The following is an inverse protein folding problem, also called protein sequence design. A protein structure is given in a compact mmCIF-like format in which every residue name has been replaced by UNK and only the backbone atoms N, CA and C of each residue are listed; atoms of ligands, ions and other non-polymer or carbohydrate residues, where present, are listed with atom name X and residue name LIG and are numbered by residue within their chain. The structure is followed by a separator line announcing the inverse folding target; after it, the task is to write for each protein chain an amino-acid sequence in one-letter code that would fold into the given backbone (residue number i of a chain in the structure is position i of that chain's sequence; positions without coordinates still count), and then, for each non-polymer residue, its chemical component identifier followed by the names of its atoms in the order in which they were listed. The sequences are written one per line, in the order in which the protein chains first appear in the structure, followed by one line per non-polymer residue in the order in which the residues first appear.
data_IF_203239374372
#
_entry.id   IF_203239374372
#
_cell.length_a   1.000
_cell.length_b   1.000
_cell.length_c   1.000
_cell.angle_alpha   90.00
_cell.angle_beta   90.00
_cell.angle_gamma   90.00
#
_symmetry.space_group_name_H-M   'P 1'
#
loop_
_entity.id
_entity.type
_entity.pdbx_description
1 polymer ?
#
# COMPACT_ATOMS: atom_id res chain seq x y z
N UNK A 1 -37.61 -40.54 20.38
CA UNK A 1 -36.16 -41.01 19.46
C UNK A 1 -35.63 -39.66 20.01
N UNK A 2 -34.30 -39.93 20.67
CA UNK A 2 -33.89 -39.27 20.82
C UNK A 2 -32.58 -38.64 19.43
N UNK A 3 -32.87 -37.02 19.25
CA UNK A 3 -31.84 -36.61 18.29
C UNK A 3 -30.42 -36.76 18.87
N UNK A 4 -29.48 -37.51 18.04
CA UNK A 4 -28.24 -37.60 18.16
C UNK A 4 -27.61 -36.03 17.80
N UNK A 5 -27.42 -35.20 19.02
CA UNK A 5 -26.79 -33.90 18.96
C UNK A 5 -25.31 -34.20 17.95
N UNK A 6 -25.01 -34.23 17.12
CA UNK A 6 -23.74 -34.58 16.08
C UNK A 6 -22.74 -33.00 16.50
N UNK A 7 -22.03 -32.78 17.08
CA UNK A 7 -21.12 -31.68 17.77
C UNK A 7 -20.28 -31.46 16.22
N UNK A 8 -20.43 -30.01 16.16
CA UNK A 8 -19.95 -29.95 14.83
C UNK A 8 -18.53 -30.37 14.77
N UNK A 9 -17.96 -30.47 13.47
CA UNK A 9 -16.42 -30.80 13.39
C UNK A 9 -15.62 -29.82 13.63
N UNK A 10 -14.32 -30.30 14.28
CA UNK A 10 -13.70 -28.90 14.80
C UNK A 10 -12.29 -29.58 14.20
N UNK A 11 -11.87 -28.04 14.26
CA UNK A 11 -10.26 -27.91 13.64
C UNK A 11 -8.98 -27.23 14.75
N UNK A 12 -7.69 -28.09 14.75
CA UNK A 12 -7.11 -27.67 15.42
C UNK A 12 -5.55 -27.24 14.74
N UNK A 13 -4.98 -25.98 15.56
CA UNK A 13 -3.66 -25.49 15.02
C UNK A 13 -3.12 -24.50 15.81
N UNK A 14 -2.09 -24.18 15.77
CA UNK A 14 -1.28 -23.09 16.26
C UNK A 14 -1.76 -21.27 16.17
N UNK A 15 -1.88 -21.12 16.99
CA UNK A 15 -2.59 -19.46 17.47
C UNK A 15 -1.96 -18.87 17.99
N UNK A 16 -1.13 -18.06 17.72
CA UNK A 16 0.30 -17.24 18.66
C UNK A 16 0.72 -17.86 19.65
N UNK A 17 1.49 -19.20 18.87
CA UNK A 17 2.03 -20.37 19.23
C UNK A 17 1.48 -20.93 20.90
N UNK A 18 -0.14 -20.71 21.00
CA UNK A 18 -0.47 -21.49 21.40
C UNK A 18 -1.88 -22.66 20.57
N UNK A 19 -1.79 -23.85 21.25
CA UNK A 19 -2.63 -25.19 20.40
C UNK A 19 -4.11 -24.48 20.86
N UNK A 20 -4.46 -24.50 19.44
CA UNK A 20 -6.49 -24.10 19.68
C UNK A 20 -7.11 -24.87 18.54
N UNK A 21 -8.20 -25.09 19.68
CA UNK A 21 -9.15 -25.96 18.87
C UNK A 21 -10.90 -25.10 18.61
N UNK A 22 -10.81 -25.27 17.95
CA UNK A 22 -12.34 -24.28 16.79
C UNK A 22 -12.93 -25.30 16.15
N UNK A 23 -14.48 -24.62 15.78
CA UNK A 23 -15.13 -25.30 14.55
C UNK A 23 -14.77 -25.08 13.45
N UNK A 24 -14.49 -25.79 12.91
CA UNK A 24 -14.04 -25.90 11.16
C UNK A 24 -14.76 -24.43 10.48
N UNK A 25 -13.75 -23.92 10.08
CA UNK A 25 -15.27 -22.52 9.05
C UNK A 25 -14.54 -21.31 9.93
N UNK A 26 -14.15 -21.58 11.44
CA UNK A 26 -14.21 -20.13 12.37
C UNK A 26 -12.91 -19.77 11.69
N UNK A 27 -13.34 -18.15 11.45
CA UNK A 27 -12.73 -17.16 10.71
C UNK A 27 -11.69 -16.16 11.75
N UNK A 28 -10.61 -15.47 10.90
CA UNK A 28 -9.76 -14.65 11.30
C UNK A 28 -10.72 -13.60 12.42
N UNK A 29 -11.81 -12.83 11.55
CA UNK A 29 -12.37 -12.36 12.50
C UNK A 29 -13.40 -12.68 13.56
N UNK A 30 -13.54 -14.12 13.60
CA UNK A 30 -13.99 -14.59 15.26
C UNK A 30 -13.09 -15.03 16.52
N UNK A 31 -11.54 -15.69 15.32
CA UNK A 31 -10.84 -15.93 16.52
C UNK A 31 -9.83 -14.47 17.40
N UNK A 32 -10.17 -13.32 16.48
CA UNK A 32 -9.39 -11.90 17.42
C UNK A 32 -10.54 -10.88 17.28
N UNK A 33 -12.28 -11.62 17.60
CA UNK A 33 -12.80 -10.89 18.33
C UNK A 33 -12.44 -10.02 19.71
N UNK A 34 -13.21 -8.63 19.48
CA UNK A 34 -13.09 -7.40 20.14
C UNK A 34 -11.38 -6.97 20.12
N UNK A 35 -10.28 -7.86 19.55
CA UNK A 35 -9.18 -7.00 19.11
C UNK A 35 -9.11 -6.68 18.05
N UNK A 36 -9.65 -4.81 17.94
CA UNK A 36 -9.63 -4.13 16.77
C UNK A 36 -8.45 -3.48 16.28
N UNK A 37 -7.17 -3.68 16.65
CA UNK A 37 -5.98 -3.81 16.29
C UNK A 37 -5.16 -4.53 15.51
N UNK A 38 -5.76 -6.04 15.57
CA UNK A 38 -5.51 -7.24 14.47
C UNK A 38 -6.60 -6.89 13.20
N UNK A 39 -5.60 -6.95 12.09
CA UNK A 39 -6.06 -6.32 10.69
C UNK A 39 -5.95 -7.24 9.56
N UNK A 40 -5.21 -8.15 9.88
CA UNK A 40 -4.92 -9.44 8.75
C UNK A 40 -4.17 -10.73 9.88
N UNK A 41 -4.63 -11.73 9.05
CA UNK A 41 -3.52 -13.23 9.50
C UNK A 41 -2.57 -12.93 8.96
N UNK A 42 -1.26 -13.68 9.87
CA UNK A 42 -0.04 -14.49 8.99
C UNK A 42 -0.55 -16.23 9.58
N UNK A 43 -0.78 -16.63 8.36
CA UNK A 43 -0.98 -18.04 8.04
C UNK A 43 0.32 -18.79 7.54
N UNK A 44 1.29 -19.76 8.24
CA UNK A 44 2.40 -20.55 7.72
C UNK A 44 3.28 -19.18 6.82
N UNK A 45 3.52 -18.32 7.69
CA UNK A 45 4.47 -16.81 7.37
C UNK A 45 3.73 -16.24 6.04
N UNK A 46 2.50 -16.61 5.45
CA UNK A 46 1.72 -15.42 4.72
C UNK A 46 0.63 -15.27 4.87
N UNK A 47 0.55 -13.40 4.61
CA UNK A 47 -0.91 -12.80 5.04
C UNK A 47 -1.71 -13.40 4.24
N UNK A 48 -2.89 -13.16 4.97
CA UNK A 48 -4.59 -13.50 4.42
C UNK A 48 -5.46 -12.52 5.53
N UNK A 49 -6.70 -12.44 4.20
CA UNK A 49 -7.44 -11.62 5.19
C UNK A 49 -7.89 -12.22 6.57
N UNK A 50 -8.52 -11.16 7.21
CA UNK A 50 -9.56 -11.67 8.38
C UNK A 50 -10.65 -12.42 8.22
N UNK A 51 -11.46 -12.53 6.81
CA UNK A 51 -11.86 -13.57 6.54
C UNK A 51 -11.73 -14.90 6.23
N UNK A 52 -9.94 -15.11 6.39
CA UNK A 52 -9.86 -16.65 6.36
C UNK A 52 -10.05 -17.70 7.31
N UNK A 53 -10.22 -18.76 7.19
CA UNK A 53 -10.28 -19.78 8.42
C UNK A 53 -9.03 -20.83 8.10
N UNK A 54 -8.50 -21.04 9.54
CA UNK A 54 -7.15 -21.66 8.98
C UNK A 54 -7.94 -23.07 9.36
N UNK A 55 -6.82 -23.82 8.26
CA UNK A 55 -6.82 -25.70 8.59
C UNK A 55 -6.05 -26.26 9.42
N UNK A 56 -6.21 -27.44 9.48
CA UNK A 56 -5.60 -28.09 10.42
C UNK A 56 -4.17 -28.27 10.62
N UNK A 57 -2.91 -28.00 11.62
CA UNK A 57 -2.14 -27.92 11.55
C UNK A 57 -1.47 -26.69 11.40
N UNK A 58 -2.23 -25.83 10.89
CA UNK A 58 -1.52 -24.01 10.69
C UNK A 58 -0.93 -23.75 11.58
N UNK A 59 0.12 -22.82 11.39
CA UNK A 59 0.63 -21.78 12.28
C UNK A 59 -0.08 -20.18 11.80
N UNK A 60 -0.58 -19.92 12.98
CA UNK A 60 -1.71 -18.63 12.71
C UNK A 60 -1.49 -17.56 13.81
N UNK A 61 -0.78 -16.36 13.19
CA UNK A 61 -0.44 -15.07 14.11
C UNK A 61 -1.89 -14.28 13.53
N UNK A 62 -2.33 -13.60 14.75
CA UNK A 62 -2.68 -11.91 14.10
C UNK A 62 -1.39 -10.74 13.86
N UNK A 63 -1.65 -10.24 12.72
CA UNK A 63 -1.22 -9.27 12.60
C UNK A 63 -1.62 -7.53 13.07
N UNK A 64 -0.93 -7.07 13.69
CA UNK A 64 -1.42 -5.68 14.30
C UNK A 64 -1.35 -4.49 13.34
N UNK A 65 -2.02 -3.55 13.04
CA UNK A 65 -2.17 -2.70 12.07
C UNK A 65 -0.62 -1.28 11.93
N UNK A 66 -0.10 -1.48 13.92
CA UNK A 66 0.91 -0.68 13.79
C UNK A 66 2.52 -1.87 13.51
N UNK A 67 2.35 -3.02 12.80
CA UNK A 67 2.72 -3.99 12.79
C UNK A 67 3.90 -3.52 10.96
N UNK A 68 4.91 -3.50 10.75
CA UNK A 68 5.72 -2.96 9.04
C UNK A 68 4.25 -3.76 8.55
N UNK A 69 4.08 -5.12 8.07
CA UNK A 69 2.82 -5.91 7.59
C UNK A 69 1.75 -5.17 7.47
N UNK A 70 1.08 -4.59 8.80
CA UNK A 70 -0.53 -4.04 8.89
C UNK A 70 0.26 -3.03 8.28
N UNK A 71 1.04 -1.84 8.70
CA UNK A 71 0.71 -0.40 7.89
C UNK A 71 1.04 -0.83 6.11
N UNK A 72 2.27 -2.12 5.96
CA UNK A 72 1.66 -2.41 4.29
C UNK A 72 -0.08 -2.52 3.94
N UNK A 73 -0.79 -3.19 4.65
CA UNK A 73 -1.98 -3.46 4.20
C UNK A 73 -2.85 -2.26 4.34
N UNK A 74 -2.83 -1.70 5.57
CA UNK A 74 -3.23 -0.43 5.82
C UNK A 74 -3.37 0.62 4.67
N UNK A 75 -1.69 0.89 4.08
CA UNK A 75 -1.33 1.54 2.82
C UNK A 75 -2.14 1.04 1.19
N UNK A 76 -2.43 -0.26 1.58
CA UNK A 76 -2.67 -0.99 0.12
C UNK A 76 -4.06 -0.66 0.39
N UNK A 77 -4.87 -0.66 1.46
CA UNK A 77 -5.99 -0.58 1.26
C UNK A 77 -6.62 0.92 0.93
N UNK A 78 -5.68 2.08 1.25
CA UNK A 78 -5.55 3.26 0.84
C UNK A 78 -5.70 3.64 -0.36
N UNK A 79 -4.72 2.66 -0.90
CA UNK A 79 -4.83 2.92 -2.56
C UNK A 79 -5.77 2.48 -3.43
N UNK A 80 -6.57 1.30 -2.98
CA UNK A 80 -7.71 0.98 -3.16
C UNK A 80 -9.26 1.98 -3.04
N UNK A 81 -9.02 2.46 -2.02
CA UNK A 81 -9.60 3.89 -1.22
C UNK A 81 -10.05 5.04 -2.32
N UNK A 82 -8.63 5.57 -2.68
CA UNK A 82 -8.37 6.34 -3.63
C UNK A 82 -8.91 5.86 -5.28
N UNK A 83 -8.36 4.44 -5.56
CA UNK A 83 -8.81 4.37 -6.80
C UNK A 83 -10.34 4.17 -7.06
N UNK A 84 -11.38 4.06 -5.75
CA UNK A 84 -12.60 3.98 -5.91
C UNK A 84 -12.99 5.55 -6.28
N UNK A 85 -12.27 6.33 -5.48
CA UNK A 85 -12.83 7.78 -5.07
C UNK A 85 -12.28 8.76 -6.66
N UNK A 86 -11.08 8.34 -6.74
CA UNK A 86 -10.68 8.98 -8.92
C UNK A 86 -11.95 8.45 -9.91
N UNK A 87 -12.62 7.64 -9.68
CA UNK A 87 -13.24 6.25 -10.40
C UNK A 87 -14.97 7.01 -10.09
N UNK A 88 -15.20 7.27 -8.93
CA UNK A 88 -16.48 8.49 -8.17
C UNK A 88 -16.70 9.58 -9.13
N UNK A 89 -15.38 10.51 -9.03
CA UNK A 89 -15.17 11.75 -10.02
C UNK A 89 -15.12 11.19 -11.30
N UNK A 90 -14.03 10.42 -11.78
CA UNK A 90 -13.78 10.68 -13.24
C UNK A 90 -14.60 9.35 -13.73
N UNK A 91 -15.42 8.58 -14.03
CA UNK A 91 -15.88 7.09 -14.12
C UNK A 91 -14.99 6.31 -15.68
N UNK A 92 -14.17 7.57 -16.03
CA UNK A 92 -13.91 6.85 -17.60
C UNK A 92 -12.09 6.95 -17.01
N UNK A 93 -11.45 7.19 -15.76
CA UNK A 93 -10.24 6.95 -15.53
C UNK A 93 -10.10 5.68 -15.59
N UNK A 94 -9.04 5.20 -16.35
CA UNK A 94 -8.49 3.15 -16.16
C UNK A 94 -7.62 3.29 -15.19
N UNK A 95 -7.66 2.06 -14.49
CA UNK A 95 -6.82 1.84 -13.58
C UNK A 95 -5.56 1.21 -13.66
N UNK A 96 -4.58 1.57 -13.71
CA UNK A 96 -3.41 0.72 -13.46
C UNK A 96 -3.00 0.06 -12.33
N UNK A 97 -2.25 0.21 -11.71
CA UNK A 97 -1.79 -0.67 -10.33
C UNK A 97 -1.53 0.08 -9.08
N UNK A 98 -1.53 -0.07 -7.76
CA UNK A 98 -1.58 0.59 -6.90
C UNK A 98 -0.90 -0.33 -5.56
N UNK A 99 0.70 -0.63 -5.30
CA UNK A 99 1.07 -1.07 -4.57
C UNK A 99 1.27 -0.15 -2.91
N UNK A 100 1.31 -0.31 -1.92
CA UNK A 100 1.99 -0.14 -0.77
C UNK A 100 3.25 0.33 -1.10
N UNK A 101 3.91 1.24 -0.67
CA UNK A 101 5.67 1.45 -0.62
C UNK A 101 5.81 1.96 0.99
N UNK A 102 7.41 2.13 1.05
CA UNK A 102 7.92 2.36 2.10
C UNK A 102 7.10 3.24 3.09
N UNK A 103 6.64 4.43 3.35
CA UNK A 103 5.77 5.29 4.03
C UNK A 103 5.12 5.65 3.31
N UNK A 104 4.10 4.96 2.47
CA UNK A 104 3.28 5.59 1.60
C UNK A 104 2.74 4.53 0.63
N UNK A 105 1.78 4.92 -0.05
CA UNK A 105 0.97 4.33 -1.57
C UNK A 105 1.30 5.12 -2.64
N UNK A 106 1.12 4.75 -3.89
CA UNK A 106 0.11 5.19 -4.93
C UNK A 106 -0.26 4.14 -5.69
N UNK A 107 -1.28 5.05 -6.58
CA UNK A 107 -2.23 4.23 -7.67
C UNK A 107 -2.01 5.02 -9.34
N UNK A 108 -1.65 4.23 -10.07
CA UNK A 108 -1.49 4.61 -11.38
C UNK A 108 -3.25 4.67 -12.13
N UNK A 109 -2.97 5.96 -12.67
CA UNK A 109 -4.36 6.28 -13.66
C UNK A 109 -4.06 6.59 -15.34
N UNK A 110 -4.95 6.17 -16.30
CA UNK A 110 -4.85 6.52 -17.25
C UNK A 110 -6.09 7.73 -17.47
N UNK A 111 -5.83 8.93 -17.60
CA UNK A 111 -6.74 9.64 -17.39
C UNK A 111 -6.34 11.02 -18.47
N UNK A 112 -7.52 11.69 -19.34
CA UNK A 112 -7.10 12.70 -20.32
C UNK A 112 -6.62 13.85 -19.68
N UNK A 113 -7.00 14.31 -18.45
CA UNK A 113 -6.54 15.38 -17.76
C UNK A 113 -5.48 14.82 -16.71
N UNK A 114 -4.65 15.31 -16.35
CA UNK A 114 -3.75 15.05 -15.39
C UNK A 114 -4.51 15.89 -14.15
N UNK A 115 -4.23 15.18 -13.04
CA UNK A 115 -4.05 15.71 -11.47
C UNK A 115 -3.84 16.63 -11.18
N UNK A 116 -4.39 18.02 -10.96
CA UNK A 116 -4.02 19.20 -9.99
C UNK A 116 -3.55 19.22 -8.37
N UNK A 117 -3.23 19.88 -7.86
CA UNK A 117 -3.07 19.96 -6.57
C UNK A 117 -5.06 20.14 -5.94
N UNK A 118 -5.61 21.27 -6.60
CA UNK A 118 -6.70 21.32 -6.15
C UNK A 118 -7.72 19.68 -6.33
N UNK A 119 -7.20 18.41 -7.42
CA UNK A 119 -7.96 17.42 -7.59
C UNK A 119 -7.76 16.53 -6.27
N UNK A 120 -6.48 16.52 -6.09
CA UNK A 120 -6.09 15.66 -4.57
C UNK A 120 -6.74 16.21 -3.29
N UNK A 121 -6.92 17.69 -3.11
CA UNK A 121 -7.81 17.61 -2.05
C UNK A 121 -9.43 17.61 -2.38
N UNK A 122 -9.74 17.29 -3.59
CA UNK A 122 -11.08 17.08 -3.60
C UNK A 122 -11.62 15.31 -3.46
N UNK A 123 -10.21 14.72 -3.94
CA UNK A 123 -9.98 13.42 -4.11
C UNK A 123 -10.17 12.96 -2.08
N UNK A 124 -9.06 13.40 -1.58
CA UNK A 124 -9.35 13.41 -0.01
C UNK A 124 -10.35 13.51 0.39
N UNK A 125 -11.69 14.34 0.17
CA UNK A 125 -13.01 14.50 0.37
C UNK A 125 -13.77 13.10 0.46
N UNK A 126 -13.62 12.79 -1.44
CA UNK A 126 -14.40 11.47 -1.88
C UNK A 126 -13.75 10.50 -0.87
N UNK A 127 -12.15 10.30 -0.95
CA UNK A 127 -11.76 9.03 0.28
C UNK A 127 -12.35 9.14 2.01
N UNK A 128 -12.20 9.96 2.29
CA UNK A 128 -13.14 10.56 3.78
C UNK A 128 -14.49 9.92 3.68
N UNK A 129 -15.26 10.70 2.56
CA UNK A 129 -16.75 9.73 2.27
C UNK A 129 -16.85 8.70 2.57
N UNK A 130 -16.20 7.72 1.73
CA UNK A 130 -16.11 6.24 1.07
C UNK A 130 -15.45 5.70 2.70
N UNK A 131 -14.52 5.83 3.32
CA UNK A 131 -13.63 5.35 4.57
C UNK A 131 -15.12 5.98 6.07
N UNK A 132 -15.73 6.72 5.76
CA UNK A 132 -17.00 7.18 7.01
C UNK A 132 -18.23 6.16 6.54
N UNK A 133 -18.40 5.76 5.21
CA UNK A 133 -19.34 4.73 4.78
C UNK A 133 -19.29 3.09 5.45
N UNK A 134 -17.78 3.06 5.61
CA UNK A 134 -17.15 1.47 6.05
C UNK A 134 -17.66 0.12 5.74
N UNK A 135 -17.19 0.85 4.15
CA UNK A 135 -17.54 -0.76 3.15
C UNK A 135 -16.37 -1.76 3.72
N UNK A 136 -16.92 -2.87 3.14
CA UNK A 136 -16.21 -4.02 3.86
C UNK A 136 -15.62 -4.61 2.63
N UNK A 137 -13.89 -4.66 2.52
CA UNK A 137 -13.12 -5.26 1.63
C UNK A 137 -13.74 -7.05 0.97
N UNK A 138 -13.93 -7.72 0.61
CA UNK A 138 -14.50 -8.91 -0.19
C UNK A 138 -13.83 -9.81 -1.28
N UNK A 139 -12.60 -10.29 -0.35
CA UNK A 139 -12.01 -11.20 -2.01
C UNK A 139 -13.30 -12.28 -2.38
N UNK A 140 -12.58 -12.12 -3.78
CA UNK A 140 -13.34 -13.36 -4.60
C UNK A 140 -12.32 -14.31 -5.59
N UNK A 141 -12.14 -15.05 -5.44
CA UNK A 141 -11.65 -15.93 -6.61
C UNK A 141 -12.44 -16.04 -8.08
N UNK A 142 -11.90 -15.97 -8.97
CA UNK A 142 -12.20 -15.42 -10.54
C UNK A 142 -11.51 -16.51 -11.36
N UNK A 143 -11.98 -16.88 -12.52
CA UNK A 143 -11.42 -17.43 -14.02
C UNK A 143 -10.68 -16.12 -14.36
N UNK A 144 -10.36 -16.68 -15.20
CA UNK A 144 -9.62 -15.39 -16.62
C UNK A 144 -10.49 -14.88 -17.67
N UNK A 145 -11.52 -15.72 -17.92
CA UNK A 145 -12.61 -15.20 -18.73
C UNK A 145 -13.82 -14.26 -17.67
N UNK A 146 -14.28 -14.86 -16.66
CA UNK A 146 -14.59 -13.49 -15.39
C UNK A 146 -13.96 -12.78 -15.42
N UNK A 147 -13.20 -12.76 -14.79
CA UNK A 147 -11.66 -11.64 -15.14
C UNK A 147 -12.20 -10.51 -15.95
N UNK A 148 -11.88 -11.01 -17.27
CA UNK A 148 -11.74 -10.58 -18.60
C UNK A 148 -13.21 -9.49 -18.87
N UNK A 149 -14.27 -10.79 -18.54
CA UNK A 149 -15.23 -10.07 -18.43
C UNK A 149 -16.10 -8.78 -17.91
N UNK A 150 -15.46 -9.45 -16.39
CA UNK A 150 -15.91 -7.94 -15.58
C UNK A 150 -14.82 -6.88 -15.54
N UNK A 151 -13.60 -6.67 -15.75
CA UNK A 151 -13.06 -5.53 -16.57
C UNK A 151 -12.77 -5.14 -17.56
N UNK A 152 -13.73 -6.06 -18.41
CA UNK A 152 -13.50 -5.10 -19.84
C UNK A 152 -13.34 -4.09 -20.13
N UNK A 153 -13.40 -2.69 -19.23
CA UNK A 153 -13.35 -1.47 -19.29
C UNK A 153 -11.65 -1.15 -18.84
N UNK A 154 -11.27 -1.83 -18.29
CA UNK A 154 -9.71 -1.79 -17.74
C UNK A 154 -8.67 -2.23 -18.32
N UNK A 155 -8.16 -1.92 -19.37
CA UNK A 155 -7.24 -2.43 -20.32
C UNK A 155 -6.07 -3.09 -19.59
N UNK A 156 -5.40 -2.08 -18.70
CA UNK A 156 -4.39 -2.82 -17.92
C UNK A 156 -4.80 -3.65 -16.80
N UNK A 157 -5.75 -4.21 -16.44
CA UNK A 157 -6.17 -5.40 -15.66
C UNK A 157 -6.36 -6.31 -16.80
N UNK A 158 -6.01 -6.22 -18.11
CA UNK A 158 -6.43 -7.56 -18.96
C UNK A 158 -5.73 -7.61 -18.89
N UNK A 159 -4.32 -6.86 -19.81
CA UNK A 159 -3.04 -6.74 -19.76
C UNK A 159 -2.44 -8.05 -18.67
N UNK A 160 -2.71 -7.30 -17.59
CA UNK A 160 -2.08 -8.02 -16.06
C UNK A 160 -2.64 -9.76 -16.08
N UNK A 161 -3.72 -9.50 -16.71
CA UNK A 161 -4.01 -11.11 -16.08
C UNK A 161 -3.98 -12.12 -17.79
N UNK A 162 -3.23 -11.43 -18.51
CA UNK A 162 -2.78 -11.90 -19.71
C UNK A 162 -1.37 -12.43 -19.32
N UNK A 163 -0.39 -11.49 -18.22
CA UNK A 163 0.44 -12.03 -18.16
C UNK A 163 0.78 -13.20 -16.87
N UNK A 164 0.00 -13.22 -16.32
CA UNK A 164 -0.38 -14.20 -15.05
C UNK A 164 0.35 -15.48 -15.05
N UNK A 165 1.68 -15.52 -14.52
CA UNK A 165 2.50 -16.98 -14.10
C UNK A 165 3.84 -16.64 -15.54
N UNK A 166 3.49 -15.63 -16.17
CA UNK A 166 5.06 -15.58 -17.06
C UNK A 166 6.30 -14.37 -16.17
N UNK A 167 7.82 -14.86 -16.38
CA UNK A 167 8.33 -13.91 -16.09
C UNK A 167 8.48 -12.26 -15.88
N UNK A 168 7.59 -11.84 -17.24
CA UNK A 168 7.64 -10.52 -17.24
C UNK A 168 6.30 -9.90 -16.68
N UNK A 169 6.02 -10.61 -15.27
CA UNK A 169 5.48 -9.84 -14.29
C UNK A 169 6.57 -9.25 -13.55
N UNK A 170 7.60 -8.99 -13.74
CA UNK A 170 8.41 -8.42 -12.89
C UNK A 170 8.68 -6.80 -12.41
N UNK A 171 8.11 -6.24 -13.52
CA UNK A 171 7.52 -4.57 -13.46
C UNK A 171 7.32 -4.59 -12.05
N UNK A 172 8.15 -3.35 -11.44
CA UNK A 172 7.56 -2.76 -10.10
C UNK A 172 5.52 -2.66 -10.09
N UNK A 173 5.23 -3.17 -8.62
CA UNK A 173 3.60 -3.16 -8.67
C UNK A 173 3.26 -4.50 -9.06
N UNK A 174 3.19 -5.25 -10.36
CA UNK A 174 2.40 -6.11 -10.54
C UNK A 174 2.55 -7.03 -10.07
N UNK A 175 3.46 -7.68 -9.43
CA UNK A 175 3.51 -8.58 -8.50
C UNK A 175 2.49 -8.51 -7.35
N UNK A 176 1.78 -6.96 -6.82
CA UNK A 176 0.84 -6.87 -6.10
C UNK A 176 -0.42 -7.25 -6.38
N UNK A 177 -0.82 -7.00 -7.83
CA UNK A 177 -1.80 -7.32 -8.65
C UNK A 177 -2.26 -8.65 -9.10
N UNK A 178 -1.10 -9.66 -9.55
CA UNK A 178 -1.44 -10.37 -10.17
C UNK A 178 -0.13 -11.69 -10.11
N UNK A 179 -0.41 -12.33 -8.86
CA UNK A 179 0.96 -13.49 -8.80
C UNK A 179 0.84 -14.83 -9.35
N UNK A 180 1.58 -15.64 -9.17
CA UNK A 180 1.85 -16.63 -9.91
C UNK A 180 0.15 -17.45 -9.59
N UNK A 181 -0.28 -17.24 -8.44
CA UNK A 181 -1.62 -18.01 -7.96
C UNK A 181 -2.45 -17.70 -8.38
N UNK A 182 -3.60 -18.17 -7.49
CA UNK A 182 -5.31 -17.64 -7.94
C UNK A 182 -5.53 -16.13 -8.67
N UNK A 183 -6.10 -15.94 -9.25
CA UNK A 183 -6.53 -14.68 -9.47
C UNK A 183 -7.84 -14.23 -9.07
N UNK A 184 -7.54 -13.24 -8.37
CA UNK A 184 -8.79 -12.76 -6.98
C UNK A 184 -9.30 -11.31 -7.90
N UNK A 185 -10.23 -10.81 -7.06
CA UNK A 185 -10.87 -9.44 -7.39
C UNK A 185 -11.11 -8.93 -5.83
N UNK A 186 -11.03 -8.10 -5.38
CA UNK A 186 -11.90 -7.62 -4.04
C UNK A 186 -12.42 -6.00 -4.40
N UNK A 187 -13.66 -6.92 -3.88
CA UNK A 187 -15.19 -5.58 -4.19
C UNK A 187 -14.97 -4.55 -2.63
N UNK A 188 -15.39 -3.53 -2.80
CA UNK A 188 -15.37 -2.75 -1.54
C UNK A 188 -17.28 -2.62 -1.67
N UNK A 189 -17.07 -3.13 -0.25
CA UNK A 189 -18.97 -3.74 -0.16
C UNK A 189 -19.40 -2.82 0.80
N UNK A 190 -20.90 -2.09 0.18
CA UNK A 190 -21.93 -1.34 1.27
C UNK A 190 -22.34 -2.02 2.25
N UNK A 191 -22.47 -1.53 3.87
CA UNK A 191 -23.58 -2.36 4.37
C UNK A 191 -24.85 -2.77 4.11
N UNK A 192 -25.79 -2.33 2.81
CA UNK A 192 -26.65 -3.09 1.99
C UNK A 192 -26.23 -4.09 1.32
N UNK A 193 -25.43 -4.24 0.97
CA UNK A 193 -24.79 -5.74 0.11
C UNK A 193 -24.47 -5.09 -1.21
N UNK A 194 -24.11 -4.04 -1.42
CA UNK A 194 -24.22 -3.87 -3.00
C UNK A 194 -22.58 -3.52 -3.13
N UNK A 195 -21.85 -3.82 -4.02
CA UNK A 195 -20.81 -3.46 -4.33
C UNK A 195 -20.72 -2.27 -5.03
N UNK A 196 -20.14 -1.53 -3.97
CA UNK A 196 -19.82 0.08 -4.60
C UNK A 196 -18.67 0.57 -5.94
N UNK A 197 -17.45 -0.83 -5.29
CA UNK A 197 -16.17 -0.64 -6.56
C UNK A 197 -15.85 -1.87 -6.39
N UNK A 198 -14.90 -2.39 -7.44
CA UNK A 198 -14.08 -3.41 -7.07
C UNK A 198 -12.90 -3.03 -8.37
N UNK A 199 -12.01 -4.28 -7.94
CA UNK A 199 -10.26 -4.21 -8.78
C UNK A 199 -9.67 -5.42 -8.52
N UNK A 200 -8.98 -5.79 -9.42
CA UNK A 200 -7.73 -6.84 -9.44
C UNK A 200 -6.89 -7.17 -8.73
N UNK A 201 -6.88 -7.64 -7.54
CA UNK A 201 -5.71 -7.59 -6.66
C UNK A 201 -5.77 -8.95 -6.16
N UNK A 202 -4.37 -8.83 -4.99
CA UNK A 202 -4.11 -10.01 -4.85
C UNK A 202 -4.44 -10.08 -3.45
N UNK A 203 -4.57 -9.23 -2.60
CA UNK A 203 -4.74 -8.68 -1.07
C UNK A 203 -3.64 -8.96 -0.47
N UNK A 204 -3.68 -8.77 0.85
CA UNK A 204 -4.97 -8.61 1.97
C UNK A 204 -5.21 -7.52 1.76
N UNK A 205 -6.50 -7.37 2.51
CA UNK A 205 -6.82 -5.92 2.08
C UNK A 205 -7.45 -5.65 4.37
N UNK A 206 -7.67 -4.55 4.83
CA UNK A 206 -8.21 -4.02 6.00
C UNK A 206 -9.58 -4.61 5.59
N UNK A 207 -9.92 -5.30 7.15
CA UNK A 207 -11.64 -5.81 7.05
C UNK A 207 -13.01 -4.90 6.62
N UNK A 208 -12.26 -3.91 6.52
CA UNK A 208 -13.11 -2.53 6.24
C UNK A 208 -12.64 -0.81 6.13
N UNK A 209 -12.79 -0.40 5.56
CA UNK A 209 -11.97 1.11 5.41
C UNK A 209 -12.42 2.01 6.08
N UNK A 210 -13.16 1.55 7.29
CA UNK A 210 -13.03 2.82 8.66
C UNK A 210 -11.56 2.60 9.32
N UNK A 211 -11.02 1.33 9.15
CA UNK A 211 -9.67 0.97 10.19
C UNK A 211 -8.62 2.41 9.26
N UNK A 212 -8.69 2.46 7.79
CA UNK A 212 -8.46 3.55 7.02
C UNK A 212 -8.12 5.08 8.16
N UNK A 213 -9.19 5.35 8.75
CA UNK A 213 -9.27 6.41 9.57
C UNK A 213 -9.07 7.61 8.96
N UNK A 214 -9.15 8.55 9.90
CA UNK A 214 -8.10 10.26 9.12
C UNK A 214 -6.58 10.27 9.01
N UNK A 215 -6.12 9.09 9.15
CA UNK A 215 -4.58 9.11 9.53
C UNK A 215 -3.71 9.60 7.75
N UNK A 216 -4.77 9.51 7.04
CA UNK A 216 -3.57 9.56 4.72
C UNK A 216 -3.78 11.19 4.72
N UNK A 217 -2.78 11.11 3.71
CA UNK A 217 -3.02 12.66 3.16
C UNK A 217 -2.67 11.53 1.68
N UNK A 218 -2.86 12.66 0.58
CA UNK A 218 -2.32 12.96 -0.65
C UNK A 218 -1.17 13.76 -0.98
N UNK A 219 -0.26 13.23 -1.40
CA UNK A 219 1.50 13.90 -1.35
C UNK A 219 1.47 14.62 -2.66
N UNK A 220 1.37 13.94 -3.71
CA UNK A 220 1.18 14.54 -5.30
C UNK A 220 0.70 13.49 -6.58
N UNK A 221 0.83 14.54 -7.38
CA UNK A 221 0.82 13.65 -8.23
C UNK A 221 1.81 13.91 -9.38
N UNK A 222 2.70 12.75 -10.36
CA UNK A 222 3.31 12.81 -11.21
C UNK A 222 2.85 12.18 -12.34
N UNK A 223 3.60 12.17 -13.59
CA UNK A 223 3.60 11.47 -14.71
C UNK A 223 4.33 10.03 -14.63
N UNK A 224 4.09 8.74 -14.85
CA UNK A 224 4.40 7.67 -14.47
C UNK A 224 4.16 6.56 -16.17
N UNK A 225 5.59 5.97 -16.49
CA UNK A 225 5.53 4.82 -17.78
C UNK A 225 4.71 3.49 -17.18
N UNK A 226 3.97 3.00 -17.96
CA UNK A 226 3.33 2.22 -17.61
C UNK A 226 4.31 0.88 -17.33
N UNK A 227 3.82 0.39 -16.45
CA UNK A 227 5.35 -1.04 -16.24
C UNK A 227 7.09 -0.28 -16.14
N UNK A 228 7.00 0.88 -15.87
CA UNK A 228 8.50 1.64 -16.20
C UNK A 228 9.23 1.84 -17.19
N UNK A 229 8.10 1.24 -18.29
CA UNK A 229 8.99 1.32 -19.85
C UNK A 229 8.50 2.76 -20.48
N UNK A 230 9.38 3.61 -21.07
CA UNK A 230 9.04 4.87 -21.74
C UNK A 230 8.52 4.14 -23.09
N UNK A 231 8.66 3.06 -23.42
CA UNK A 231 7.72 2.36 -24.64
C UNK A 231 6.20 2.14 -24.58
N UNK A 232 5.79 2.31 -23.38
CA UNK A 232 4.44 2.01 -22.91
C UNK A 232 3.72 3.64 -22.35
N UNK A 233 2.45 3.73 -22.41
CA UNK A 233 1.78 4.60 -22.04
C UNK A 233 1.79 5.23 -20.93
N UNK A 234 2.01 6.90 -20.78
CA UNK A 234 2.22 7.28 -19.58
C UNK A 234 0.90 7.90 -18.76
N UNK A 235 1.21 7.21 -17.65
CA UNK A 235 -0.11 7.24 -16.58
C UNK A 235 0.44 8.48 -15.80
N UNK A 236 -1.15 8.65 -15.02
CA UNK A 236 -0.66 9.76 -13.93
C UNK A 236 -0.66 8.45 -12.62
N UNK A 237 0.41 9.04 -11.63
CA UNK A 237 0.52 8.46 -10.42
C UNK A 237 0.21 9.15 -9.50
N UNK A 238 -0.52 8.98 -8.27
CA UNK A 238 -1.01 9.55 -7.04
C UNK A 238 -0.48 8.85 -6.63
N UNK A 239 0.76 9.54 -5.35
CA UNK A 239 1.31 9.61 -3.98
C UNK A 239 0.41 9.78 -3.09
N UNK A 240 0.59 8.67 -1.99
CA UNK A 240 0.14 8.84 -0.65
C UNK A 240 0.39 8.29 0.58
N UNK A 241 -0.06 8.91 1.91
CA UNK A 241 0.71 8.44 2.67
C UNK A 241 -0.36 7.61 3.96
N UNK A 242 -0.58 6.86 4.69
CA UNK A 242 -1.26 6.25 5.45
C UNK A 242 -0.69 5.71 7.11
N UNK A 243 -1.18 6.18 7.78
CA UNK A 243 -0.88 5.98 9.37
C UNK A 243 -2.02 5.43 10.38
N UNK A 244 -2.12 4.54 11.04
CA UNK A 244 -3.12 4.17 11.68
C UNK A 244 -3.67 5.20 12.57
N UNK A 245 -2.79 6.46 12.57
CA UNK A 245 -3.81 7.21 13.95
C UNK A 245 -3.19 9.06 12.67
N UNK A 246 -3.91 9.69 13.00
CA UNK A 246 -3.74 11.45 12.38
C UNK A 246 -2.64 11.72 13.23
N UNK A 247 -1.97 11.27 14.82
CA UNK A 247 -0.91 11.71 15.18
C UNK A 247 0.38 11.51 14.91
N UNK A 248 0.22 9.74 14.00
CA UNK A 248 1.62 9.30 13.60
C UNK A 248 1.29 10.15 11.86
N UNK A 249 0.83 10.29 11.17
CA UNK A 249 0.70 10.92 9.86
C UNK A 249 1.15 12.68 9.99
N UNK A 250 0.64 13.28 11.25
CA UNK A 250 1.38 14.18 11.42
C UNK A 250 2.87 14.52 11.70
N UNK A 251 3.56 13.62 12.78
CA UNK A 251 4.91 13.42 12.71
C UNK A 251 5.49 13.16 11.84
N UNK A 252 5.13 12.20 10.75
CA UNK A 252 5.67 11.85 9.56
C UNK A 252 5.36 13.51 8.71
N UNK A 253 4.58 14.41 8.54
CA UNK A 253 4.98 15.28 7.66
C UNK A 253 5.59 16.41 8.33
N UNK A 254 5.88 16.24 9.63
CA UNK A 254 6.56 17.55 10.58
C UNK A 254 7.94 16.78 10.27
N UNK A 255 8.21 15.59 10.06
CA UNK A 255 9.37 15.23 9.74
C UNK A 255 10.30 15.01 8.44
N UNK A 256 8.83 14.86 7.37
CA UNK A 256 9.05 15.62 6.00
C UNK A 256 9.73 17.28 5.83
N UNK A 257 9.07 17.51 6.05
CA UNK A 257 9.03 19.01 6.31
C UNK A 257 10.66 19.47 6.97
N UNK A 258 10.69 19.18 7.89
CA UNK A 258 11.97 19.07 8.77
C UNK A 258 12.91 18.94 7.72
N UNK A 259 13.30 17.94 6.96
CA UNK A 259 14.07 17.03 6.34
C UNK A 259 14.52 18.24 4.85
N UNK A 260 13.09 18.61 4.53
CA UNK A 260 13.11 19.65 3.55
C UNK A 260 14.02 20.67 3.89
N UNK A 261 13.69 21.16 5.05
CA UNK A 261 14.07 22.34 5.53
C UNK A 261 15.62 22.43 6.14
N UNK A 262 16.40 21.12 6.14
CA UNK A 262 17.77 20.55 6.28
C UNK A 262 17.74 19.68 4.67
N UNK A 263 17.33 20.25 3.58
CA UNK A 263 18.14 19.78 2.47
C UNK A 263 19.37 20.73 2.10
N UNK A 264 20.30 20.00 2.04
CA UNK A 264 22.42 20.60 1.72
C UNK A 264 21.85 21.34 0.41
N UNK A 265 21.51 21.38 -0.41
CA UNK A 265 21.74 22.16 -1.24
C UNK A 265 21.10 23.43 -1.24
N UNK A 266 20.04 23.53 -0.24
CA UNK A 266 19.39 25.04 0.58
C UNK A 266 20.91 25.52 1.35
N UNK A 267 21.32 24.65 2.52
CA UNK A 267 21.77 25.00 3.65
C UNK A 267 23.01 25.67 2.87
N UNK A 268 23.93 24.60 2.06
CA UNK A 268 25.05 24.97 0.94
C UNK A 268 24.88 26.25 0.68
N UNK A 269 23.59 26.91 -0.15
CA UNK A 269 24.30 27.95 -0.41
C UNK A 269 23.89 29.10 0.53
N UNK A 270 22.99 29.64 1.70
CA UNK A 270 22.59 30.29 2.34
C UNK A 270 23.58 30.25 3.66
N UNK A 271 24.54 29.14 3.97
CA UNK A 271 25.62 29.10 4.36
C UNK A 271 27.17 29.17 3.84
N UNK A 272 26.98 29.35 2.59
CA UNK A 272 28.51 29.89 1.81
C UNK A 272 29.27 28.31 2.07
N UNK A 273 28.57 26.96 2.12
CA UNK A 273 29.51 25.83 1.88
C UNK A 273 30.04 25.23 1.11
N UNK A 274 29.46 25.74 -0.26
CA UNK A 274 29.94 25.21 -1.48
C UNK A 274 29.34 26.13 -2.81
N UNK A 275 30.12 25.35 -4.01
CA UNK A 275 28.86 26.03 -4.77
C UNK A 275 29.00 25.00 -6.29
N UNK A 276 28.60 24.94 -7.36
CA UNK A 276 28.72 24.43 -8.63
C UNK A 276 29.12 24.81 -10.11
N UNK A 277 30.38 25.68 -9.75
CA UNK A 277 30.69 26.36 -10.65
C UNK A 277 30.95 25.71 -12.47
N UNK A 278 30.17 26.69 -13.43
CA UNK A 278 30.01 25.64 -14.72
C UNK A 278 31.65 25.62 -15.58
N UNK A 279 32.08 26.33 -15.11
CA UNK A 279 33.53 26.21 -15.19
C UNK A 279 34.48 25.08 -15.03
N UNK A 280 34.03 24.84 -13.92
CA UNK A 280 34.72 23.05 -13.55
C UNK A 280 34.07 21.77 -14.41
N UNK A 281 32.80 22.08 -14.48
CA UNK A 281 31.91 20.93 -15.14
C UNK A 281 30.91 20.82 -14.57
N UNK A 282 29.56 20.06 -15.07
CA UNK A 282 28.68 19.63 -14.28
C UNK A 282 28.49 18.68 -13.13
N UNK A 283 28.21 19.38 -11.82
CA UNK A 283 28.34 18.04 -10.65
C UNK A 283 29.48 18.14 -9.77
N UNK A 284 30.74 19.16 -9.97
CA UNK A 284 31.59 19.41 -9.31
C UNK A 284 31.71 20.17 -8.56
N UNK A 285 31.61 19.79 -7.18
CA UNK A 285 31.09 20.76 -5.99
C UNK A 285 33.02 21.51 -5.33
N UNK A 286 32.47 22.71 -5.51
CA UNK A 286 33.58 23.44 -5.00
C UNK A 286 33.41 24.05 -3.16
N UNK A 287 34.30 23.43 -2.37
CA UNK A 287 33.69 23.93 -1.23
C UNK A 287 34.24 25.08 -0.81
N UNK A 288 33.59 25.77 -0.41
CA UNK A 288 34.04 27.50 0.31
C UNK A 288 35.00 27.30 1.36
N UNK A 289 35.56 28.06 2.46
CA UNK A 289 36.37 27.88 3.81
C UNK A 289 35.30 27.54 4.42
N UNK A 290 34.13 27.74 4.92
CA UNK A 290 33.39 27.44 5.65
C UNK A 290 33.12 25.89 5.51
N UNK A 291 32.83 25.33 4.28
CA UNK A 291 32.43 23.79 3.83
C UNK A 291 33.69 23.26 4.08
N UNK A 292 34.89 23.78 3.67
CA UNK A 292 35.80 23.03 3.52
C UNK A 292 36.41 22.82 5.22
N UNK A 293 36.24 23.33 6.35
CA UNK A 293 36.45 23.36 7.09
C UNK A 293 35.75 22.25 8.02
N UNK A 294 34.12 22.02 7.76
CA UNK A 294 33.04 21.19 7.99
C UNK A 294 33.76 19.51 7.30
N UNK A 295 34.10 19.61 6.02
CA UNK A 295 34.50 18.41 5.73
C UNK A 295 35.82 18.18 6.40
N UNK A 296 36.60 18.62 6.50
CA UNK A 296 37.86 18.17 6.88
C UNK A 296 37.91 17.57 8.43
N UNK A 297 36.71 18.06 9.24
CA UNK A 297 36.35 17.56 10.34
C UNK A 297 36.14 16.33 10.59
N UNK A 298 35.25 16.21 9.37
CA UNK A 298 34.63 15.05 9.08
C UNK A 298 35.40 13.86 8.95
N UNK A 299 36.42 14.14 7.31
CA UNK A 299 37.46 13.37 7.25
C UNK A 299 38.36 13.06 8.74
N UNK A 300 39.09 13.81 9.26
CA UNK A 300 39.78 13.61 10.18
C UNK A 300 38.95 12.72 11.03
N UNK A 301 37.93 12.43 11.73
CA UNK A 301 36.95 11.93 12.27
C UNK A 301 36.90 10.39 12.13
N UNK A 302 36.44 10.83 10.70
CA UNK A 302 36.17 8.83 10.16
C UNK A 302 37.66 8.28 10.51
N UNK A 303 38.76 9.21 9.96
CA UNK A 303 40.25 8.57 9.63
C UNK A 303 40.53 7.93 11.53
N UNK A 304 40.59 8.99 12.32
CA UNK A 304 40.70 8.56 13.64
C UNK A 304 39.90 7.16 14.32
N UNK A 305 38.76 7.03 13.79
CA UNK A 305 38.10 6.16 14.12
C UNK A 305 38.30 4.88 13.24
N UNK A 306 38.46 4.83 12.12
CA UNK A 306 39.36 3.86 11.22
C UNK A 306 40.46 2.80 11.72
N UNK A 307 41.15 3.62 11.85
CA UNK A 307 42.34 3.86 13.57
C UNK A 307 42.96 3.08 14.66
N UNK A 308 41.53 3.62 15.42
CA UNK A 308 41.17 2.54 16.62
C UNK A 308 40.46 1.67 16.62
N UNK A 309 39.61 1.24 15.28
CA UNK A 309 39.11 0.03 15.02
C UNK A 309 39.93 -1.48 14.11
#
# INVERSE_FOLDING_TARGET
VSEISVSPPQVTFSLNGQETTVTVGTTGTELFDGQRDVVVLRVNGELKDLTFAPDAGDVVEGVLISEPDGLSVLRHSAAHVLAQAVQNVNPEAKLGIGPPITDGFYYDFDVEVPFGPEDLKNLEKQMMRIIKEGQTFQRRVITEDEGKNELAREPYKIELIGLKGSSDTAGEGANVEVGAGELTIYQNVRRNGEVAWQDLCRGPHLPNTKLIGNGFKLMRSAAAYWRGSEKNPMLQRIYGTAWPSKEELTAHLDRLAEAERRDHRRLGAEMDLFSFPDELGSGLPVFHPNGAMIRMEMEEYSRKRHVQA
#
